data_IF_193751708797
#
_entry.id   IF_193751708797
#
_cell.length_a   1.000
_cell.length_b   1.000
_cell.length_c   1.000
_cell.angle_alpha   90.00
_cell.angle_beta   90.00
_cell.angle_gamma   90.00
#
_symmetry.space_group_name_H-M   'P 1'
#
loop_
_entity.id
_entity.type
_entity.pdbx_description
1 polymer ?
#
# COMPACT_ATOMS: atom_id res chain seq x y z
N UNK A 1 1.13 18.84 -9.07
CA UNK A 1 -0.31 18.70 -8.73
C UNK A 1 -1.06 19.08 -9.83
N UNK A 2 -1.78 18.23 -10.39
CA UNK A 2 -2.91 18.46 -11.32
C UNK A 2 -4.09 19.36 -11.05
N UNK A 3 -4.29 20.43 -11.81
CA UNK A 3 -5.42 21.38 -11.98
C UNK A 3 -6.49 20.46 -13.37
N UNK A 4 -7.35 20.09 -12.87
CA UNK A 4 -8.41 19.64 -14.11
C UNK A 4 -8.37 18.12 -15.22
N UNK A 5 -8.84 16.91 -14.74
CA UNK A 5 -9.43 16.41 -15.23
C UNK A 5 -10.93 16.23 -15.91
N UNK A 6 -11.54 15.95 -16.84
CA UNK A 6 -12.41 16.14 -17.49
C UNK A 6 -13.54 15.37 -16.90
N UNK A 7 -14.52 15.57 -17.00
CA UNK A 7 -15.62 14.31 -16.23
C UNK A 7 -15.25 12.87 -17.00
N UNK A 8 -15.44 12.29 -16.09
CA UNK A 8 -15.20 10.69 -16.67
C UNK A 8 -14.13 9.71 -17.24
N UNK A 9 -13.24 10.62 -17.49
CA UNK A 9 -11.95 9.23 -17.62
C UNK A 9 -10.76 9.83 -16.54
N UNK A 10 -10.14 8.63 -16.23
CA UNK A 10 -9.03 8.35 -15.33
C UNK A 10 -7.76 7.86 -16.29
N UNK A 11 -6.53 8.40 -15.60
CA UNK A 11 -5.26 7.83 -16.04
C UNK A 11 -4.73 7.08 -15.18
N UNK A 12 -4.09 6.18 -15.44
CA UNK A 12 -2.90 5.35 -15.02
C UNK A 12 -1.95 5.51 -15.32
N UNK A 13 -0.90 5.26 -14.56
CA UNK A 13 0.32 4.97 -14.94
C UNK A 13 1.04 3.41 -14.55
N UNK A 14 2.32 3.47 -15.29
CA UNK A 14 3.13 2.23 -14.86
C UNK A 14 4.43 2.28 -15.28
N UNK A 15 5.55 2.20 -13.89
CA UNK A 15 7.29 2.23 -14.29
C UNK A 15 7.63 0.95 -14.36
N UNK A 16 8.37 0.79 -15.66
CA UNK A 16 9.53 -0.14 -15.35
C UNK A 16 11.35 0.58 -15.51
N UNK A 17 12.27 0.00 -15.13
CA UNK A 17 13.37 0.98 -14.39
C UNK A 17 14.12 1.53 -15.80
N UNK A 18 13.13 1.81 -17.08
CA UNK A 18 13.32 2.76 -18.56
C UNK A 18 12.29 3.24 -18.83
N UNK A 19 10.91 2.37 -18.45
CA UNK A 19 9.85 3.05 -19.44
C UNK A 19 8.46 3.54 -18.27
N UNK A 20 7.61 4.32 -18.56
CA UNK A 20 6.77 4.34 -18.35
C UNK A 20 6.00 4.31 -19.22
N UNK A 21 4.68 3.06 -18.56
CA UNK A 21 3.40 2.76 -19.54
C UNK A 21 2.18 3.49 -18.65
N UNK A 22 1.01 3.76 -19.17
CA UNK A 22 0.10 4.60 -18.45
C UNK A 22 -1.01 3.62 -19.23
N UNK A 23 -1.75 3.46 -18.67
CA UNK A 23 -3.38 3.09 -19.02
C UNK A 23 -4.65 4.28 -18.30
N UNK A 24 -4.90 4.50 -19.82
CA UNK A 24 -5.99 5.64 -19.36
C UNK A 24 -7.55 4.55 -19.52
N UNK A 25 -7.87 4.71 -18.35
CA UNK A 25 -8.87 3.62 -18.45
C UNK A 25 -10.57 4.70 -18.80
N UNK A 26 -11.41 4.17 -19.56
CA UNK A 26 -12.61 5.18 -20.15
C UNK A 26 -13.63 4.00 -18.74
N UNK A 27 -14.50 5.06 -18.00
CA UNK A 27 -15.94 4.41 -17.89
C UNK A 27 -17.15 4.39 -18.46
N UNK A 28 -17.02 5.26 -19.45
CA UNK A 28 -18.40 5.18 -20.34
C UNK A 28 -17.10 5.98 -21.92
N UNK A 29 -18.04 5.65 -22.87
CA UNK A 29 -17.65 6.41 -24.18
C UNK A 29 -17.39 7.55 -23.77
N UNK A 30 -16.19 8.32 -23.77
CA UNK A 30 -16.01 9.56 -23.43
C UNK A 30 -16.88 11.00 -24.51
N UNK A 31 -17.41 11.83 -23.71
CA UNK A 31 -17.87 12.64 -25.06
C UNK A 31 -16.94 13.39 -26.22
N UNK A 32 -15.44 13.74 -25.57
CA UNK A 32 -14.57 13.70 -26.43
C UNK A 32 -13.17 13.04 -26.57
N UNK A 33 -12.95 12.70 -27.51
CA UNK A 33 -11.92 11.67 -28.15
C UNK A 33 -10.52 12.24 -28.16
N UNK A 34 -9.88 13.10 -27.56
CA UNK A 34 -8.59 14.07 -27.19
C UNK A 34 -8.64 14.31 -26.00
N UNK A 35 -6.68 13.52 -25.37
CA UNK A 35 -6.29 13.61 -23.91
C UNK A 35 -4.99 14.58 -24.09
N UNK A 36 -4.83 14.80 -23.54
CA UNK A 36 -3.19 16.06 -23.40
C UNK A 36 -2.86 15.30 -22.43
N UNK A 37 -1.65 14.31 -22.44
CA UNK A 37 -0.48 14.34 -21.37
C UNK A 37 0.72 15.27 -20.92
N UNK A 38 0.84 15.65 -20.17
CA UNK A 38 2.06 16.72 -19.81
C UNK A 38 3.70 15.90 -19.57
N UNK A 39 4.22 15.66 -20.25
CA UNK A 39 5.61 15.10 -20.00
C UNK A 39 6.52 16.43 -19.15
N UNK A 40 7.25 16.37 -18.63
CA UNK A 40 7.90 16.91 -17.71
C UNK A 40 9.59 15.98 -17.70
N UNK A 41 10.06 16.39 -18.53
CA UNK A 41 11.47 16.24 -19.35
C UNK A 41 12.86 16.56 -18.34
N UNK A 42 12.40 17.65 -17.37
CA UNK A 42 13.17 18.33 -16.76
C UNK A 42 14.68 19.11 -17.28
N UNK A 43 13.91 19.46 -18.61
CA UNK A 43 14.78 20.43 -19.72
C UNK A 43 15.60 19.76 -21.06
N UNK A 44 15.49 18.27 -20.25
CA UNK A 44 16.04 17.13 -22.10
C UNK A 44 14.70 17.44 -23.02
N UNK A 45 15.29 17.28 -24.50
CA UNK A 45 14.80 17.44 -25.55
C UNK A 45 14.29 16.19 -26.04
N UNK A 46 13.01 16.37 -26.48
CA UNK A 46 11.79 14.77 -27.10
C UNK A 46 11.80 14.90 -28.59
N UNK A 47 11.33 13.47 -29.08
CA UNK A 47 10.84 13.86 -30.72
C UNK A 47 9.99 12.97 -30.94
N UNK A 48 8.80 12.83 -31.76
CA UNK A 48 7.71 11.98 -32.10
C UNK A 48 8.40 11.16 -32.91
N UNK A 49 8.38 9.71 -33.66
CA UNK A 49 9.13 8.73 -34.25
C UNK A 49 7.92 8.32 -35.30
N UNK A 50 8.22 8.48 -36.79
CA UNK A 50 7.26 7.38 -37.39
C UNK A 50 5.67 6.28 -37.05
N UNK A 51 6.38 5.49 -35.81
CA UNK A 51 5.80 4.59 -36.00
C UNK A 51 4.81 5.36 -33.89
N UNK A 52 5.03 6.35 -33.73
CA UNK A 52 4.17 7.31 -32.56
C UNK A 52 5.23 6.86 -31.58
N UNK A 53 5.80 6.03 -31.47
CA UNK A 53 6.84 6.18 -29.78
C UNK A 53 7.39 7.62 -29.74
N UNK A 54 7.48 7.96 -28.90
CA UNK A 54 8.55 9.68 -28.25
C UNK A 54 9.62 9.10 -27.38
N UNK A 55 11.01 9.24 -28.51
CA UNK A 55 12.32 9.60 -27.34
C UNK A 55 12.50 10.70 -26.90
N UNK A 56 13.15 10.98 -25.69
CA UNK A 56 13.94 11.82 -25.18
C UNK A 56 15.32 11.94 -24.68
N UNK A 57 16.11 12.81 -24.98
CA UNK A 57 17.35 12.03 -25.59
C UNK A 57 18.83 13.57 -24.84
N UNK A 58 19.67 12.85 -24.22
CA UNK A 58 20.60 13.95 -24.39
C UNK A 58 20.95 14.89 -25.76
N UNK A 59 20.48 16.02 -25.63
CA UNK A 59 21.07 16.73 -26.37
C UNK A 59 22.67 16.77 -26.85
N UNK A 60 23.87 16.38 -26.13
CA UNK A 60 24.86 16.46 -26.10
C UNK A 60 25.75 14.88 -26.85
N UNK A 61 24.92 13.81 -26.23
CA UNK A 61 25.78 12.87 -26.17
C UNK A 61 25.01 12.18 -27.72
N UNK A 62 23.43 12.78 -27.80
CA UNK A 62 22.42 11.82 -28.51
C UNK A 62 22.03 10.59 -28.20
N UNK A 63 22.27 10.07 -26.65
CA UNK A 63 21.95 8.72 -25.77
C UNK A 63 20.91 9.09 -25.36
N UNK A 64 19.81 8.14 -25.66
CA UNK A 64 18.09 8.15 -25.63
C UNK A 64 18.24 7.59 -24.21
N UNK A 65 17.42 8.97 -23.19
CA UNK A 65 17.43 8.37 -21.96
C UNK A 65 15.90 8.51 -21.24
N UNK A 66 15.15 8.51 -22.38
CA UNK A 66 14.03 7.87 -21.75
C UNK A 66 13.09 7.46 -23.17
N UNK A 67 12.22 6.39 -23.01
CA UNK A 67 11.15 6.25 -24.39
C UNK A 67 9.62 5.68 -23.84
N UNK A 68 8.92 6.47 -24.89
CA UNK A 68 7.81 6.19 -24.99
C UNK A 68 7.07 5.25 -25.57
N UNK A 69 6.23 4.24 -26.00
CA UNK A 69 5.99 3.24 -26.88
C UNK A 69 4.61 3.65 -27.82
N UNK A 70 4.38 3.65 -28.59
CA UNK A 70 2.91 4.18 -29.29
C UNK A 70 1.75 3.11 -28.79
N UNK A 71 1.14 4.40 -28.37
CA UNK A 71 -0.55 3.94 -27.29
C UNK A 71 -1.33 2.92 -28.43
N UNK A 72 -2.21 2.05 -27.59
CA UNK A 72 -3.16 1.39 -28.21
C UNK A 72 -4.60 1.58 -26.66
N UNK A 73 -5.32 0.67 -27.30
CA UNK A 73 -6.29 0.59 -26.25
C UNK A 73 -7.05 -1.00 -26.45
N UNK A 74 -7.98 -0.98 -25.12
CA UNK A 74 -8.25 -2.62 -25.46
C UNK A 74 -9.21 -3.05 -24.54
N UNK A 75 -9.97 -3.56 -24.72
CA UNK A 75 -11.46 -3.91 -24.13
C UNK A 75 -11.46 -5.11 -22.89
N UNK A 76 -12.67 -5.27 -21.92
CA UNK A 76 -12.77 -5.97 -21.19
C UNK A 76 -12.35 -7.85 -21.71
N UNK A 77 -12.23 -7.49 -23.28
CA UNK A 77 -12.27 -9.37 -23.75
C UNK A 77 -10.48 -9.23 -23.84
N UNK A 78 -10.30 -8.49 -23.95
CA UNK A 78 -8.82 -8.35 -24.31
C UNK A 78 -8.32 -7.98 -26.22
N UNK A 79 -9.49 -7.68 -26.37
CA UNK A 79 -9.04 -6.59 -27.93
C UNK A 79 -8.81 -5.48 -27.70
N UNK A 80 -7.76 -5.40 -28.73
CA UNK A 80 -7.27 -4.24 -28.96
C UNK A 80 -7.32 -3.47 -30.23
N UNK A 81 -7.23 -2.15 -29.92
CA UNK A 81 -7.29 -0.70 -30.99
C UNK A 81 -5.86 -0.03 -30.82
N UNK A 82 -4.60 -0.21 -32.20
CA UNK A 82 -3.77 0.47 -32.57
C UNK A 82 -4.43 1.74 -33.01
N UNK A 83 -5.33 1.71 -33.42
CA UNK A 83 -5.54 2.69 -34.52
C UNK A 83 -5.44 4.27 -33.29
N UNK A 84 -4.92 4.99 -32.68
CA UNK A 84 -4.67 6.30 -31.95
C UNK A 84 -4.05 7.18 -32.41
N UNK A 85 -4.25 8.32 -32.48
CA UNK A 85 -3.67 9.13 -33.07
C UNK A 85 -2.63 9.88 -31.72
N UNK A 86 -1.30 10.61 -32.26
CA UNK A 86 -0.33 10.92 -31.40
C UNK A 86 0.24 11.98 -31.99
N UNK A 87 0.13 13.55 -30.96
CA UNK A 87 1.18 14.71 -31.39
C UNK A 87 1.64 15.30 -30.13
N UNK A 88 2.73 15.76 -30.02
CA UNK A 88 3.94 16.30 -29.03
C UNK A 88 4.24 17.13 -29.51
N UNK A 89 3.93 18.69 -28.89
CA UNK A 89 4.19 19.58 -28.88
C UNK A 89 5.21 20.64 -27.71
N UNK A 90 5.94 20.82 -28.26
CA UNK A 90 6.68 21.62 -26.76
C UNK A 90 5.97 23.23 -26.06
N UNK A 91 6.12 22.66 -24.74
CA UNK A 91 5.59 23.64 -23.59
C UNK A 91 7.51 24.24 -22.74
N UNK A 92 7.05 25.85 -22.05
CA UNK A 92 7.80 26.08 -21.05
C UNK A 92 8.71 25.09 -20.01
N UNK A 93 8.17 23.80 -19.85
CA UNK A 93 8.58 22.71 -18.75
C UNK A 93 8.29 21.38 -19.42
N UNK A 94 8.23 21.14 -20.50
CA UNK A 94 9.07 20.41 -21.47
C UNK A 94 7.61 19.72 -22.41
N UNK A 95 7.09 19.07 -22.69
CA UNK A 95 6.22 18.68 -23.89
C UNK A 95 5.11 18.42 -23.60
N UNK A 96 4.23 18.52 -24.51
CA UNK A 96 2.35 18.05 -24.72
C UNK A 96 2.32 16.95 -25.29
N UNK A 97 1.94 16.06 -24.53
CA UNK A 97 1.31 14.43 -25.75
C UNK A 97 -0.40 14.27 -25.62
N UNK A 98 -0.61 14.78 -27.37
CA UNK A 98 -2.16 14.44 -27.30
C UNK A 98 -2.21 13.41 -27.74
N UNK A 99 -3.15 12.26 -27.90
CA UNK A 99 -3.60 11.23 -27.73
C UNK A 99 -5.14 11.85 -28.23
N UNK A 100 -5.36 10.71 -29.46
CA UNK A 100 -6.40 10.76 -30.10
C UNK A 100 -7.49 9.34 -30.44
N UNK A 101 -8.55 8.91 -29.66
CA UNK A 101 -9.07 7.53 -29.53
C UNK A 101 -10.11 7.35 -30.75
N UNK A 102 -10.03 6.14 -31.15
CA UNK A 102 -10.76 6.06 -32.04
C UNK A 102 -12.36 5.64 -31.59
N UNK A 103 -13.10 6.31 -31.98
CA UNK A 103 -14.93 6.69 -31.75
C UNK A 103 -15.69 5.66 -32.24
N UNK A 104 -15.12 4.75 -32.92
CA UNK A 104 -15.69 4.07 -33.89
C UNK A 104 -16.02 2.47 -33.00
N UNK A 105 -14.46 2.33 -32.28
CA UNK A 105 -14.10 1.26 -31.72
C UNK A 105 -14.63 0.99 -30.33
N UNK A 106 -14.38 2.50 -29.88
CA UNK A 106 -15.20 2.63 -28.10
C UNK A 106 -16.23 2.56 -27.79
N UNK A 107 -17.51 2.81 -29.43
CA UNK A 107 -18.74 2.67 -29.23
C UNK A 107 -19.18 1.61 -29.43
N UNK A 108 -18.88 0.64 -29.90
CA UNK A 108 -19.27 -0.84 -30.10
C UNK A 108 -20.08 -1.03 -28.79
N UNK A 109 -21.37 -2.05 -28.90
CA UNK A 109 -22.18 -2.01 -28.04
C UNK A 109 -21.33 -3.70 -27.04
N UNK A 110 -20.56 -4.12 -27.10
CA UNK A 110 -20.09 -5.24 -26.65
C UNK A 110 -18.81 -5.17 -25.54
N UNK A 111 -18.99 -4.25 -25.37
CA UNK A 111 -17.76 -3.69 -24.23
C UNK A 111 -18.57 -3.14 -23.14
N UNK A 112 -18.24 -4.45 -21.97
CA UNK A 112 -18.99 -3.48 -20.46
C UNK A 112 -17.85 -3.08 -19.15
N UNK A 113 -18.44 -2.37 -17.82
CA UNK A 113 -17.22 -1.44 -17.37
C UNK A 113 -16.67 -1.74 -16.22
N UNK A 114 -15.87 -1.54 -15.87
CA UNK A 114 -14.51 -1.92 -15.54
C UNK A 114 -13.99 -0.98 -13.70
N UNK A 115 -13.60 -1.47 -13.10
CA UNK A 115 -13.40 -1.59 -11.43
C UNK A 115 -11.66 -0.59 -11.38
N UNK A 116 -11.99 0.45 -10.46
CA UNK A 116 -10.50 1.63 -10.14
C UNK A 116 -9.51 1.14 -9.17
N UNK A 117 -8.26 0.95 -9.38
CA UNK A 117 -7.41 0.42 -8.65
C UNK A 117 -5.85 1.39 -9.11
N UNK A 118 -5.68 2.59 -8.68
CA UNK A 118 -3.96 3.01 -9.34
C UNK A 118 -3.14 2.29 -8.59
N UNK A 119 -2.14 1.90 -9.06
CA UNK A 119 -0.92 1.26 -9.14
C UNK A 119 0.39 2.08 -8.92
N UNK A 120 1.21 2.41 -7.99
CA UNK A 120 1.95 3.18 -8.09
C UNK A 120 3.32 2.28 -7.87
N UNK A 121 4.24 2.30 -8.23
CA UNK A 121 5.64 1.63 -7.91
C UNK A 121 6.62 2.65 -7.68
N UNK A 122 7.06 2.07 -6.52
CA UNK A 122 8.36 3.16 -6.07
C UNK A 122 9.53 1.90 -5.35
N UNK A 123 11.16 2.78 -5.87
CA UNK A 123 12.17 2.13 -5.44
C UNK A 123 12.51 2.87 -4.23
N UNK A 124 13.39 1.19 -3.41
CA UNK A 124 14.11 2.26 -2.58
C UNK A 124 15.34 2.56 -3.10
N UNK A 125 15.50 3.40 -2.35
CA UNK A 125 17.25 4.44 -2.57
C UNK A 125 18.28 3.44 -2.69
N UNK A 126 18.90 3.39 -4.27
CA UNK A 126 19.88 2.57 -4.10
C UNK A 126 21.62 4.01 -3.92
N UNK A 127 21.36 4.23 -2.77
CA UNK A 127 22.77 4.84 -1.96
C UNK A 127 23.31 3.50 -1.54
N UNK A 128 24.38 3.94 -1.50
CA UNK A 128 25.42 2.74 -0.81
C UNK A 128 25.17 2.47 0.43
N UNK A 129 24.63 4.01 1.62
CA UNK A 129 24.20 4.26 2.62
C UNK A 129 22.73 3.51 3.15
N UNK A 130 22.30 3.36 1.93
CA UNK A 130 20.76 2.54 2.19
C UNK A 130 20.87 1.23 2.58
N UNK A 131 21.66 0.57 2.11
CA UNK A 131 21.75 -1.00 1.77
C UNK A 131 23.02 -1.54 2.60
N UNK A 132 22.54 -2.63 3.99
CA UNK A 132 22.84 -2.63 4.50
C UNK A 132 23.01 -4.34 3.99
N UNK A 133 24.20 -5.09 4.14
CA UNK A 133 24.89 -6.51 3.07
C UNK A 133 25.60 -7.03 3.94
N UNK A 134 25.78 -8.56 4.41
CA UNK A 134 27.13 -9.30 4.24
C UNK A 134 26.77 -10.46 3.85
N UNK A 135 27.81 -11.36 3.69
CA UNK A 135 27.61 -13.08 3.76
C UNK A 135 27.93 -13.83 5.14
N UNK A 136 28.16 -14.58 5.61
CA UNK A 136 28.84 -15.57 6.64
C UNK A 136 29.09 -17.14 5.68
N UNK A 137 30.03 -17.46 6.65
CA UNK A 137 30.47 -19.22 6.22
C UNK A 137 31.08 -19.89 7.21
N UNK A 138 31.63 -21.22 7.73
CA UNK A 138 31.93 -21.57 8.62
C UNK A 138 33.22 -21.00 9.07
N UNK A 139 33.70 -20.75 10.18
CA UNK A 139 34.98 -20.12 10.63
C UNK A 139 35.20 -18.68 10.65
N UNK A 140 33.36 -18.07 9.98
CA UNK A 140 34.27 -16.50 10.35
C UNK A 140 34.03 -15.68 11.51
N UNK A 141 34.50 -14.52 11.55
CA UNK A 141 34.18 -13.68 12.58
C UNK A 141 33.28 -12.68 12.15
N UNK A 142 33.20 -11.73 13.07
CA UNK A 142 32.58 -10.29 12.97
C UNK A 142 33.17 -9.25 11.86
N UNK A 143 32.05 -8.86 11.27
CA UNK A 143 32.92 -7.64 9.82
C UNK A 143 34.19 -8.27 9.02
N UNK A 144 34.22 -9.80 8.42
CA UNK A 144 34.78 -10.12 7.63
C UNK A 144 34.85 -10.13 6.74
N UNK A 145 33.37 -10.31 5.94
CA UNK A 145 32.91 -9.58 4.98
C UNK A 145 31.87 -8.24 5.14
N UNK A 146 32.11 -7.42 5.66
CA UNK A 146 31.60 -6.16 5.26
C UNK A 146 32.02 -5.31 4.61
N UNK A 147 31.61 -4.41 3.29
CA UNK A 147 31.83 -3.59 2.52
C UNK A 147 32.79 -4.47 2.06
N UNK A 148 32.63 -5.77 1.25
CA UNK A 148 32.68 -6.78 -0.26
C UNK A 148 32.12 -5.77 -1.46
N UNK A 149 33.09 -6.47 -2.85
CA UNK A 149 31.56 -5.46 -3.61
C UNK A 149 30.30 -6.40 -4.35
N UNK A 150 31.03 -7.40 -3.60
CA UNK A 150 29.72 -8.90 -3.80
C UNK A 150 29.57 -9.77 -2.35
N UNK A 151 28.51 -10.21 -2.14
CA UNK A 151 28.08 -11.41 -1.49
C UNK A 151 28.14 -12.70 -2.12
N UNK A 152 27.84 -13.92 -1.24
CA UNK A 152 27.84 -15.17 -1.66
C UNK A 152 26.49 -15.92 -1.06
N UNK A 153 26.34 -16.44 -1.91
CA UNK A 153 24.89 -17.73 -1.42
C UNK A 153 25.51 -19.08 -2.06
N UNK A 154 25.52 -20.48 -1.32
CA UNK A 154 25.48 -21.51 -1.67
C UNK A 154 26.48 -21.91 -1.02
N UNK A 155 27.22 -23.50 -1.87
CA UNK A 155 28.48 -24.05 -1.73
C UNK A 155 29.46 -23.34 -2.47
N UNK A 156 30.92 -22.74 -2.10
CA UNK A 156 31.84 -22.56 -3.25
C UNK A 156 33.07 -23.11 -2.48
N UNK A 157 33.86 -24.03 -3.41
CA UNK A 157 35.06 -24.93 -2.48
C UNK A 157 34.85 -25.38 -1.31
N UNK A 158 33.64 -26.26 -1.12
CA UNK A 158 32.93 -26.83 -0.09
C UNK A 158 32.79 -26.51 1.23
N UNK A 159 32.17 -24.76 1.45
CA UNK A 159 31.88 -24.20 2.57
C UNK A 159 30.47 -23.47 1.90
N UNK A 160 29.65 -23.54 2.76
CA UNK A 160 28.47 -23.08 2.87
C UNK A 160 28.39 -21.33 2.99
N UNK A 161 27.78 -20.65 2.05
CA UNK A 161 27.93 -19.66 2.49
C UNK A 161 25.89 -19.09 2.65
N UNK A 162 25.91 -18.11 3.27
CA UNK A 162 24.51 -17.64 3.36
C UNK A 162 25.05 -16.07 3.30
N UNK A 163 23.66 -15.68 2.85
CA UNK A 163 23.30 -13.89 2.78
C UNK A 163 22.03 -12.99 3.64
N UNK A 164 22.69 -11.86 3.67
CA UNK A 164 21.82 -11.08 4.68
C UNK A 164 21.62 -9.83 3.72
N UNK A 165 20.56 -9.13 3.97
CA UNK A 165 20.26 -7.70 2.66
C UNK A 165 19.51 -7.01 3.75
N UNK A 166 19.12 -5.77 3.82
CA UNK A 166 18.54 -4.89 4.46
C UNK A 166 17.94 -3.64 3.95
N UNK A 167 17.17 -2.87 3.51
CA UNK A 167 17.33 -1.54 3.07
C UNK A 167 16.99 -1.05 4.21
N UNK A 168 17.91 0.32 4.91
CA UNK A 168 17.86 1.01 5.71
C UNK A 168 16.66 1.75 5.77
N UNK A 169 16.37 2.23 5.07
CA UNK A 169 14.87 3.19 4.70
C UNK A 169 14.62 3.02 3.46
N UNK A 170 12.73 2.75 3.36
CA UNK A 170 12.29 2.75 1.89
C UNK A 170 11.59 3.91 1.61
N UNK A 171 11.21 4.13 0.36
CA UNK A 171 10.81 5.15 0.01
C UNK A 171 9.48 5.81 0.49
N UNK A 172 9.24 7.06 0.86
CA UNK A 172 7.83 7.46 1.67
C UNK A 172 6.94 7.36 0.46
N UNK A 173 5.82 6.70 0.91
CA UNK A 173 4.24 6.19 0.26
C UNK A 173 3.69 7.17 0.46
N UNK A 174 2.66 7.70 -0.62
CA UNK A 174 1.59 8.56 -0.39
C UNK A 174 0.41 8.67 0.41
N UNK A 175 -0.41 9.50 0.93
CA UNK A 175 -1.36 9.23 1.79
C UNK A 175 -2.10 8.79 0.85
N UNK A 176 -2.83 7.23 1.61
CA UNK A 176 -3.85 6.59 0.56
C UNK A 176 -2.90 5.61 0.24
N UNK A 177 -1.93 4.87 0.52
CA UNK A 177 -1.22 3.53 0.17
C UNK A 177 -1.67 2.42 0.46
N UNK A 178 -1.62 1.23 0.32
CA UNK A 178 -2.25 -0.21 0.76
C UNK A 178 -1.57 -1.01 -0.12
N UNK A 179 -0.93 -1.92 0.56
CA UNK A 179 -0.71 -3.67 -0.13
C UNK A 179 -1.99 -4.04 -0.26
N UNK A 180 -2.73 -4.72 -1.69
CA UNK A 180 -3.44 -5.67 -1.58
C UNK A 180 -3.04 -6.98 -2.21
N UNK A 181 -3.94 -7.84 -1.98
CA UNK A 181 -3.36 -8.75 -2.22
C UNK A 181 -3.08 -9.89 -3.17
N UNK A 182 -2.81 -8.81 -4.59
CA UNK A 182 -2.32 -9.36 -5.76
C UNK A 182 -1.33 -8.24 -6.01
N UNK A 183 -0.65 -7.83 -5.21
CA UNK A 183 0.40 -6.85 -5.56
C UNK A 183 1.50 -6.47 -4.70
N UNK A 184 2.09 -7.92 -5.60
CA UNK A 184 3.56 -8.36 -5.01
C UNK A 184 4.96 -7.25 -5.41
N UNK A 185 5.51 -7.17 -4.20
CA UNK A 185 6.47 -6.22 -4.19
C UNK A 185 8.01 -7.07 -4.85
N UNK A 186 8.88 -6.80 -5.39
CA UNK A 186 9.93 -7.26 -5.65
C UNK A 186 11.46 -6.86 -5.18
N UNK A 187 12.75 -7.55 -4.90
CA UNK A 187 13.91 -7.26 -4.74
C UNK A 187 14.80 -8.15 -5.96
N UNK A 188 15.19 -7.05 -6.52
CA UNK A 188 15.95 -7.42 -7.63
C UNK A 188 17.56 -7.24 -7.51
N UNK A 189 18.05 -8.40 -8.14
CA UNK A 189 19.37 -8.40 -7.28
C UNK A 189 20.35 -9.10 -8.90
N UNK A 190 21.65 -8.64 -8.70
CA UNK A 190 22.29 -8.90 -10.32
C UNK A 190 23.44 -9.78 -10.02
N UNK A 191 23.66 -10.61 -10.49
CA UNK A 191 24.98 -11.50 -10.35
C UNK A 191 26.40 -11.43 -11.14
N UNK A 192 27.38 -11.16 -10.29
CA UNK A 192 28.49 -10.71 -10.41
C UNK A 192 29.00 -12.58 -11.23
N UNK A 193 28.76 -13.51 -10.44
CA UNK A 193 29.93 -14.30 -10.88
C UNK A 193 28.64 -15.92 -10.04
N UNK A 194 29.22 -16.73 -10.36
CA UNK A 194 28.19 -18.17 -10.07
C UNK A 194 28.50 -19.62 -11.22
N UNK A 195 28.05 -20.44 -10.56
CA UNK A 195 27.75 -21.36 -11.43
C UNK A 195 26.72 -21.10 -12.76
N UNK A 196 26.97 -22.31 -13.68
CA UNK A 196 26.44 -21.96 -14.69
C UNK A 196 24.79 -22.70 -14.75
N UNK A 197 24.44 -23.08 -13.54
CA UNK A 197 23.09 -23.57 -12.97
C UNK A 197 22.95 -22.10 -12.30
N UNK A 198 21.74 -21.42 -12.43
CA UNK A 198 21.57 -20.17 -11.15
C UNK A 198 20.11 -21.01 -10.42
N UNK A 199 21.24 -21.06 -9.43
CA UNK A 199 20.67 -22.29 -8.29
C UNK A 199 19.43 -21.36 -7.84
N UNK A 200 18.19 -22.08 -7.62
CA UNK A 200 17.35 -21.49 -6.32
C UNK A 200 17.77 -21.13 -5.41
N UNK A 201 17.26 -19.60 -4.74
CA UNK A 201 17.79 -19.12 -3.45
C UNK A 201 16.71 -19.23 -2.58
N UNK A 202 16.58 -19.99 -1.19
CA UNK A 202 15.85 -19.74 -0.24
C UNK A 202 15.50 -18.13 -0.09
N UNK A 203 14.24 -17.49 0.22
CA UNK A 203 14.15 -16.19 0.89
C UNK A 203 13.54 -16.24 2.06
N UNK A 204 13.85 -15.89 3.21
CA UNK A 204 13.88 -15.87 4.77
C UNK A 204 13.33 -14.09 5.45
N UNK A 205 12.66 -13.87 5.67
CA UNK A 205 12.38 -12.84 6.43
C UNK A 205 12.83 -13.28 7.80
N UNK A 206 13.93 -12.16 8.63
CA UNK A 206 14.54 -11.72 9.74
C UNK A 206 13.39 -11.37 11.10
N UNK A 207 13.08 -12.41 11.63
CA UNK A 207 12.40 -11.53 12.99
C UNK A 207 12.91 -11.20 14.14
N UNK A 208 14.98 -10.96 14.19
CA UNK A 208 15.14 -10.31 14.95
C UNK A 208 16.57 -8.99 14.21
N UNK A 209 16.62 -7.91 14.86
CA UNK A 209 17.44 -7.02 14.63
C UNK A 209 18.85 -7.56 14.27
N UNK A 210 19.64 -7.16 13.45
CA UNK A 210 20.88 -7.68 12.96
C UNK A 210 21.58 -6.24 12.63
N UNK A 211 23.38 -6.09 12.26
CA UNK A 211 24.12 -5.25 11.84
C UNK A 211 24.95 -6.11 11.21
N UNK A 212 25.19 -5.94 10.04
CA UNK A 212 26.21 -6.31 9.15
C UNK A 212 27.93 -6.85 9.93
N UNK A 213 27.87 -5.34 10.81
CA UNK A 213 29.32 -5.65 11.82
C UNK A 213 29.63 -6.99 12.33
N UNK A 214 28.14 -6.99 12.96
CA UNK A 214 27.94 -8.19 13.93
C UNK A 214 28.21 -9.52 13.82
N UNK A 215 27.12 -9.77 12.84
CA UNK A 215 26.75 -11.59 12.46
C UNK A 215 27.85 -11.97 12.10
N UNK A 216 27.70 -13.10 12.70
CA UNK A 216 28.84 -14.58 11.84
C UNK A 216 27.79 -15.58 12.01
N UNK A 217 29.03 -16.85 11.56
CA UNK A 217 28.23 -18.14 11.32
C UNK A 217 27.64 -18.50 12.94
N UNK A 218 28.22 -18.59 13.68
CA UNK A 218 27.70 -19.27 15.04
C UNK A 218 26.43 -18.32 15.65
N UNK A 219 26.43 -16.54 14.79
CA UNK A 219 25.17 -15.81 15.54
C UNK A 219 23.97 -16.30 15.16
N UNK A 220 24.07 -16.32 13.47
CA UNK A 220 23.13 -16.50 12.75
C UNK A 220 22.56 -17.98 13.19
N UNK A 221 23.13 -19.05 13.41
CA UNK A 221 22.63 -20.48 13.72
C UNK A 221 21.64 -20.10 14.99
N UNK A 222 21.64 -19.05 15.44
CA UNK A 222 20.69 -19.04 16.74
C UNK A 222 19.58 -17.71 16.84
N UNK A 223 19.33 -17.21 15.39
CA UNK A 223 18.03 -16.17 14.84
C UNK A 223 16.81 -17.26 14.52
N UNK A 224 15.83 -16.86 14.61
CA UNK A 224 14.47 -17.17 13.54
C UNK A 224 14.42 -16.49 12.72
N UNK A 225 13.63 -17.14 11.42
CA UNK A 225 13.66 -16.40 10.22
C UNK A 225 12.12 -17.02 10.16
N UNK A 226 11.52 -16.52 9.44
CA UNK A 226 10.06 -16.96 8.57
C UNK A 226 10.57 -17.00 7.17
N UNK A 227 10.16 -18.33 6.58
CA UNK A 227 10.61 -18.79 5.29
C UNK A 227 9.46 -17.95 4.23
N UNK A 228 9.69 -17.11 3.16
CA UNK A 228 9.20 -16.67 2.04
C UNK A 228 9.07 -17.43 0.79
N UNK A 229 9.81 -18.12 0.11
CA UNK A 229 9.44 -19.06 -0.90
C UNK A 229 11.04 -18.99 -1.34
N UNK A 230 10.50 -19.45 -2.68
CA UNK A 230 12.37 -19.77 -3.56
C UNK A 230 12.18 -18.27 -4.74
N UNK A 231 13.83 -18.12 -4.95
CA UNK A 231 13.95 -16.40 -6.24
C UNK A 231 13.60 -17.35 -7.52
N UNK A 232 13.08 -16.33 -8.57
CA UNK A 232 13.06 -16.66 -9.61
C UNK A 232 14.19 -16.25 -10.29
N UNK A 233 15.06 -17.30 -10.97
CA UNK A 233 16.18 -16.97 -11.94
C UNK A 233 16.14 -16.39 -12.99
N UNK A 234 16.98 -15.42 -13.70
CA UNK A 234 16.22 -14.97 -14.60
C UNK A 234 17.70 -15.34 -15.39
N UNK A 235 17.59 -16.46 -16.25
CA UNK A 235 19.02 -17.11 -16.35
C UNK A 235 19.93 -16.40 -15.24
N UNK A 236 21.63 -16.42 -16.08
CA UNK A 236 22.76 -16.22 -14.83
C UNK A 236 22.97 -14.59 -14.90
N UNK A 237 22.02 -14.08 -15.12
CA UNK A 237 22.73 -11.99 -15.02
C UNK A 237 21.56 -11.78 -13.50
N UNK A 238 20.10 -12.01 -13.71
CA UNK A 238 19.71 -11.98 -11.97
C UNK A 238 18.75 -12.54 -11.58
N UNK A 239 18.52 -12.16 -9.89
CA UNK A 239 17.38 -13.20 -9.97
C UNK A 239 16.04 -12.05 -9.10
N UNK A 240 15.27 -12.03 -9.07
CA UNK A 240 13.99 -11.32 -8.68
C UNK A 240 13.17 -12.25 -7.70
N UNK A 241 13.24 -11.73 -6.58
CA UNK A 241 12.72 -12.17 -5.58
C UNK A 241 11.18 -11.52 -4.97
N UNK A 242 10.18 -12.46 -4.67
CA UNK A 242 8.58 -11.75 -4.29
C UNK A 242 9.49 -11.72 -2.63
N UNK A 243 9.31 -9.98 -2.39
CA UNK A 243 9.43 -10.05 -1.05
C UNK A 243 8.04 -9.96 0.11
N UNK A 244 7.16 -10.34 -0.64
CA UNK A 244 6.19 -10.97 0.28
C UNK A 244 5.67 -9.53 1.55
N UNK A 245 5.65 -9.95 2.65
CA UNK A 245 5.08 -8.97 3.73
C UNK A 245 5.98 -7.77 3.94
N UNK A 246 7.26 -8.11 3.49
CA UNK A 246 8.86 -6.63 4.13
C UNK A 246 7.98 -5.63 3.88
N UNK A 247 7.45 -4.71 3.08
CA UNK A 247 7.18 -3.91 3.19
C UNK A 247 6.03 -3.51 3.92
N UNK A 248 5.08 -4.08 4.10
CA UNK A 248 4.09 -4.18 5.06
C UNK A 248 4.70 -3.75 6.37
N UNK A 249 5.69 -4.51 6.72
CA UNK A 249 6.58 -4.93 8.26
C UNK A 249 7.25 -3.46 8.42
N UNK A 250 8.07 -2.80 7.19
CA UNK A 250 8.36 -1.32 7.42
C UNK A 250 7.35 -0.33 7.67
N UNK A 251 6.27 0.04 6.84
CA UNK A 251 5.51 0.85 6.78
C UNK A 251 4.34 0.78 7.63
N UNK A 252 4.01 -0.60 8.26
CA UNK A 252 2.73 -0.54 9.46
C UNK A 252 2.85 -0.91 10.69
N UNK A 253 4.28 -1.62 10.99
CA UNK A 253 4.97 -2.64 12.08
C UNK A 253 6.35 -2.38 12.33
N UNK A 254 6.01 -0.78 13.06
CA UNK A 254 7.25 -0.41 13.75
C UNK A 254 7.65 -1.39 14.45
N UNK A 255 9.22 -1.49 13.88
CA UNK A 255 10.09 -2.13 14.11
C UNK A 255 10.36 -3.55 13.94
N UNK A 256 9.00 -4.28 13.42
CA UNK A 256 9.15 -5.79 12.70
C UNK A 256 9.99 -5.37 11.24
N UNK A 257 10.79 -4.77 10.58
CA UNK A 257 11.31 -4.76 9.76
C UNK A 257 12.70 -5.14 9.91
N UNK A 258 13.14 -6.07 9.73
CA UNK A 258 14.57 -6.58 9.80
C UNK A 258 15.49 -6.96 8.23
N UNK A 259 14.81 -6.83 7.20
CA UNK A 259 15.45 -7.47 5.95
C UNK A 259 15.54 -9.40 6.12
N UNK A 260 16.45 -9.46 5.01
CA UNK A 260 15.89 -10.55 4.49
C UNK A 260 17.24 -11.83 4.33
N UNK A 261 17.49 -13.02 4.79
CA UNK A 261 18.08 -14.14 5.11
C UNK A 261 17.96 -14.79 3.86
N UNK A 262 19.15 -14.78 2.59
CA UNK A 262 19.26 -15.88 1.83
C UNK A 262 20.12 -17.30 2.01
N UNK A 263 20.04 -18.54 1.46
CA UNK A 263 20.80 -19.42 1.06
C UNK A 263 20.35 -20.56 0.08
N UNK A 264 20.91 -21.31 -0.52
CA UNK A 264 20.87 -22.07 -1.48
C UNK A 264 19.65 -23.11 -1.16
N UNK A 265 18.80 -23.80 -2.04
CA UNK A 265 17.78 -24.48 -1.84
C UNK A 265 18.47 -26.21 -1.53
N UNK A 266 19.76 -26.61 -2.02
CA UNK A 266 20.29 -27.24 -1.48
C UNK A 266 22.00 -27.06 -1.27
N UNK A 267 22.39 -27.80 0.11
CA UNK A 267 23.68 -26.84 0.67
C UNK A 267 24.77 -28.10 0.48
N UNK A 268 24.54 -29.50 -0.61
CA UNK A 268 25.31 -30.60 -0.53
C UNK A 268 26.28 -30.34 -2.02
N UNK A 269 26.03 -29.63 -2.56
CA UNK A 269 26.77 -29.51 -3.78
C UNK A 269 27.13 -28.28 -3.79
N UNK A 270 28.67 -28.29 -4.68
CA UNK A 270 29.04 -27.10 -4.76
C UNK A 270 28.27 -26.35 -6.63
N UNK A 271 27.30 -25.58 -6.06
CA UNK A 271 26.34 -24.59 -6.77
C UNK A 271 26.09 -23.71 -5.55
N UNK A 272 26.70 -22.08 -6.23
CA UNK A 272 26.61 -20.97 -5.66
C UNK A 272 26.68 -19.84 -6.58
N UNK A 273 26.04 -18.80 -5.90
CA UNK A 273 25.79 -17.21 -6.50
C UNK A 273 27.01 -16.35 -5.79
N UNK A 274 27.12 -15.71 -6.47
CA UNK A 274 27.63 -13.75 -6.28
C UNK A 274 27.04 -12.70 -6.73
N UNK A 275 26.39 -12.53 -5.70
CA UNK A 275 25.73 -11.09 -6.05
C UNK A 275 26.18 -9.76 -5.86
N UNK A 276 25.83 -8.38 -6.65
CA UNK A 276 26.32 -7.16 -6.00
C UNK A 276 26.34 -6.85 -5.10
N UNK A 277 26.84 -6.11 -3.94
CA UNK A 277 26.94 -5.65 -2.98
C UNK A 277 26.87 -4.15 -3.43
N UNK A 278 25.43 -3.90 -2.01
CA UNK A 278 25.14 -1.80 -2.49
C UNK A 278 25.90 -1.18 -1.52
N UNK A 279 27.13 -1.92 -1.31
CA UNK A 279 28.19 -1.08 -0.90
C UNK A 279 29.46 -0.46 -2.16
N UNK A 280 28.92 -1.43 -2.99
CA UNK A 280 30.66 -1.37 -3.59
C UNK A 280 29.94 -1.19 -5.21
N UNK A 281 28.43 -1.69 -6.02
CA UNK A 281 28.36 -1.67 -7.31
C UNK A 281 28.13 -0.56 -7.54
N UNK A 282 28.13 -0.03 -8.96
CA UNK A 282 27.53 1.43 -9.36
C UNK A 282 25.91 1.28 -9.37
N UNK A 283 25.33 2.03 -9.55
CA UNK A 283 23.77 2.28 -9.32
C UNK A 283 23.41 1.43 -9.83
N UNK A 284 23.53 1.16 -11.35
CA UNK A 284 23.01 -0.10 -12.11
C UNK A 284 22.53 -0.97 -11.64
N UNK A 285 23.98 -1.82 -11.14
CA UNK A 285 24.07 -2.75 -10.19
C UNK A 285 23.54 -3.39 -9.40
N UNK A 286 23.23 -2.33 -8.14
CA UNK A 286 22.69 -2.04 -7.06
C UNK A 286 21.70 -2.99 -6.99
N UNK A 287 21.73 -4.01 -5.86
CA UNK A 287 20.29 -4.16 -4.90
C UNK A 287 19.10 -3.35 -4.82
N UNK A 288 18.23 -3.47 -5.60
CA UNK A 288 16.88 -2.29 -5.37
C UNK A 288 15.45 -3.05 -5.16
N UNK A 289 14.59 -2.95 -3.77
CA UNK A 289 13.45 -2.91 -3.94
C UNK A 289 12.59 -2.29 -4.62
N UNK A 290 11.57 -3.19 -5.64
CA UNK A 290 10.27 -2.85 -6.24
C UNK A 290 9.04 -2.38 -5.37
N UNK A 291 8.62 -1.32 -4.87
CA UNK A 291 7.52 -1.58 -3.94
C UNK A 291 6.35 -1.74 -5.04
N UNK A 292 5.22 -2.13 -4.73
CA UNK A 292 4.02 -2.33 -5.62
C UNK A 292 2.95 -1.54 -4.29
N UNK A 293 2.21 -0.64 -4.57
CA UNK A 293 1.00 -0.19 -4.03
C UNK A 293 0.31 0.09 -4.83
N UNK A 294 -1.09 0.07 -4.11
CA UNK A 294 -2.20 0.93 -4.51
C UNK A 294 -2.43 2.19 -3.69
N UNK A 295 -2.53 3.13 -4.35
CA UNK A 295 -3.28 4.51 -3.73
C UNK A 295 -5.20 4.35 -3.65
N UNK A 296 -5.81 4.36 -3.44
CA UNK A 296 -7.66 4.25 -3.05
C UNK A 296 -7.48 6.01 -2.98
N UNK A 297 -7.91 6.05 -4.52
CA UNK A 297 -8.45 7.48 -4.82
C UNK A 297 -9.75 7.37 -5.02
N UNK A 298 -10.79 6.06 -4.56
CA UNK A 298 -11.84 6.08 -4.64
C UNK A 298 -12.10 6.35 -2.83
N UNK A 299 -12.65 7.50 -2.36
CA UNK A 299 -13.12 7.75 -0.70
C UNK A 299 -14.18 6.64 -0.85
N UNK A 300 -14.32 6.19 0.32
CA UNK A 300 -15.01 4.95 0.87
C UNK A 300 -16.29 4.99 0.38
N UNK A 301 -17.39 4.44 -0.26
CA UNK A 301 -18.86 4.35 -0.05
C UNK A 301 -18.93 4.97 1.09
N UNK A 302 -19.45 5.88 1.82
CA UNK A 302 -19.94 6.37 2.98
C UNK A 302 -21.38 6.08 3.07
N UNK A 303 -21.96 6.06 4.27
CA UNK A 303 -23.48 5.17 4.21
C UNK A 303 -24.49 6.12 3.73
N UNK A 304 -24.32 6.58 2.22
CA UNK A 304 -24.88 7.32 1.89
C UNK A 304 -24.64 6.94 0.45
N UNK A 305 -25.39 6.44 -0.41
CA UNK A 305 -25.06 6.14 -2.09
C UNK A 305 -24.78 7.79 -3.03
N UNK A 306 -24.68 8.67 -2.12
CA UNK A 306 -25.23 10.15 -2.29
C UNK A 306 -23.95 10.81 -1.79
N UNK A 307 -23.56 10.37 -1.12
CA UNK A 307 -22.49 10.59 -0.10
C UNK A 307 -22.20 11.72 1.09
N UNK A 308 -23.55 12.43 1.28
CA UNK A 308 -24.01 13.45 1.77
C UNK A 308 -24.22 13.43 3.57
N UNK A 309 -24.71 12.24 3.85
CA UNK A 309 -25.13 12.33 5.25
C UNK A 309 -23.99 12.11 6.19
N UNK A 310 -24.29 12.55 7.25
CA UNK A 310 -22.94 12.23 8.07
C UNK A 310 -23.30 13.17 9.12
N UNK A 311 -22.57 12.99 10.43
CA UNK A 311 -22.57 13.55 11.84
C UNK A 311 -22.61 15.02 11.96
N UNK A 312 -23.28 15.65 12.13
CA UNK A 312 -23.82 17.27 12.68
C UNK A 312 -22.89 17.44 13.29
N UNK A 313 -21.31 18.67 13.44
CA UNK A 313 -20.55 19.54 13.93
C UNK A 313 -18.97 18.44 13.59
N UNK A 314 -19.06 17.85 12.80
CA UNK A 314 -17.68 17.03 12.33
C UNK A 314 -16.49 16.26 13.07
N UNK A 315 -15.68 16.33 12.86
CA UNK A 315 -14.79 15.35 13.23
C UNK A 315 -13.41 16.05 14.02
N UNK A 316 -13.37 17.22 13.66
CA UNK A 316 -12.43 18.42 14.25
C UNK A 316 -12.65 18.05 16.16
N UNK A 317 -14.09 18.37 16.40
CA UNK A 317 -14.17 18.36 17.84
C UNK A 317 -14.62 17.41 18.36
N UNK A 318 -14.58 16.12 18.77
CA UNK A 318 -15.51 14.77 18.86
C UNK A 318 -15.48 14.57 20.53
N UNK A 319 -17.01 15.08 21.14
CA UNK A 319 -16.65 14.72 22.49
C UNK A 319 -16.98 13.39 23.08
N UNK A 320 -16.68 12.36 23.53
CA UNK A 320 -17.24 10.53 23.93
C UNK A 320 -17.81 10.99 25.09
N UNK A 321 -18.20 10.00 25.14
CA UNK A 321 -19.11 9.72 26.60
C UNK A 321 -19.11 7.98 26.97
N UNK A 322 -18.98 7.49 27.79
CA UNK A 322 -18.17 6.00 28.50
C UNK A 322 -19.32 5.66 29.63
N UNK A 323 -20.13 5.08 29.70
CA UNK A 323 -21.16 4.44 30.59
C UNK A 323 -20.80 3.61 31.72
N UNK A 324 -20.91 4.47 32.50
CA UNK A 324 -19.98 3.21 34.08
C UNK A 324 -20.91 1.72 34.07
N UNK A 325 -21.73 1.35 33.05
CA UNK A 325 -22.00 -0.46 33.16
C UNK A 325 -20.78 -1.01 32.09
N UNK A 326 -20.15 -0.31 31.44
CA UNK A 326 -19.29 -0.74 30.95
C UNK A 326 -17.61 -1.04 31.96
N UNK A 327 -17.23 -2.31 31.40
CA UNK A 327 -15.96 -2.37 32.26
C UNK A 327 -14.56 -1.78 32.00
N UNK A 328 -13.55 -1.78 32.46
CA UNK A 328 -11.88 -1.43 32.26
C UNK A 328 -11.63 -1.91 30.97
N UNK A 329 -11.77 -2.96 30.85
CA UNK A 329 -11.27 -3.66 29.21
C UNK A 329 -11.73 -2.74 27.93
N UNK A 330 -13.63 -2.68 28.18
CA UNK A 330 -14.04 -2.02 27.32
C UNK A 330 -13.49 -0.35 27.26
N UNK A 331 -13.45 0.07 28.34
CA UNK A 331 -13.11 1.35 29.02
C UNK A 331 -11.50 1.72 28.11
N UNK A 332 -10.58 0.81 28.21
CA UNK A 332 -9.16 0.93 27.31
C UNK A 332 -9.71 0.93 26.18
N UNK A 333 -10.34 -0.30 25.59
CA UNK A 333 -10.40 -0.10 24.10
C UNK A 333 -11.16 1.08 23.68
N UNK A 334 -12.01 1.19 24.22
CA UNK A 334 -12.61 2.61 24.13
C UNK A 334 -11.88 4.03 23.57
N UNK A 335 -11.46 4.40 24.52
CA UNK A 335 -9.78 5.08 24.92
C UNK A 335 -8.89 4.80 23.80
N UNK A 336 -8.25 3.91 23.80
CA UNK A 336 -7.32 3.60 22.45
C UNK A 336 -7.79 4.05 21.46
N UNK A 337 -9.20 3.36 20.94
CA UNK A 337 -9.95 3.87 19.63
C UNK A 337 -9.67 5.14 19.35
N UNK A 338 -10.42 5.77 20.10
CA UNK A 338 -10.04 7.77 19.87
C UNK A 338 -8.47 7.98 19.90
N UNK A 339 -8.14 7.52 20.38
CA UNK A 339 -6.23 8.07 20.13
C UNK A 339 -6.21 7.31 18.49
N UNK A 340 -6.64 6.29 18.42
CA UNK A 340 -5.81 6.13 17.08
C UNK A 340 -7.04 6.73 16.17
N UNK A 341 -8.09 7.36 16.21
CA UNK A 341 -8.76 8.28 15.01
C UNK A 341 -8.03 9.46 15.26
N UNK A 342 -8.23 10.21 16.43
CA UNK A 342 -7.34 11.26 16.56
C UNK A 342 -6.26 11.69 15.60
N UNK A 343 -4.93 10.41 16.04
CA UNK A 343 -3.46 10.54 15.73
C UNK A 343 -4.08 10.47 14.01
N UNK A 344 -4.65 9.58 13.52
CA UNK A 344 -4.71 9.41 11.94
C UNK A 344 -5.06 10.47 11.55
N UNK A 345 -6.61 11.57 11.88
CA UNK A 345 -6.77 12.70 11.56
C UNK A 345 -5.50 13.43 11.77
N UNK A 346 -5.11 13.74 12.95
CA UNK A 346 -4.01 14.82 12.99
C UNK A 346 -2.79 14.91 11.69
N UNK A 347 -2.47 13.11 11.63
CA UNK A 347 -1.05 12.78 10.77
C UNK A 347 -1.48 13.30 9.06
N UNK A 348 -3.13 13.53 8.78
CA UNK A 348 -3.26 13.51 7.88
C UNK A 348 -4.17 15.17 7.59
N UNK A 349 -3.05 16.04 8.71
CA UNK A 349 -3.43 17.28 8.14
C UNK A 349 -5.09 18.09 8.96
N UNK A 350 -5.86 17.06 9.22
CA UNK A 350 -7.27 17.47 9.94
C UNK A 350 -6.86 17.74 11.54
N UNK A 351 -6.88 18.83 11.60
CA UNK A 351 -6.96 19.07 13.13
C UNK A 351 -7.66 18.30 14.45
N UNK A 352 -7.72 17.43 14.66
CA UNK A 352 -9.01 16.59 15.52
C UNK A 352 -8.46 16.18 16.47
N UNK A 353 -9.53 16.83 17.46
CA UNK A 353 -9.25 16.35 19.12
C UNK A 353 -10.16 15.60 19.45
N UNK A 354 -10.24 14.48 20.36
CA UNK A 354 -11.13 13.67 20.88
C UNK A 354 -10.72 13.80 22.65
N UNK A 355 -12.45 14.29 22.96
CA UNK A 355 -12.80 14.36 24.47
C UNK A 355 -13.27 13.43 25.22
N UNK A 356 -12.82 12.70 26.60
CA UNK A 356 -13.79 12.28 27.06
C UNK A 356 -14.46 13.30 28.18
N UNK A 357 -15.88 13.16 28.06
CA UNK A 357 -16.78 13.72 29.05
C UNK A 357 -17.67 12.93 29.76
N UNK A 358 -18.08 13.02 31.00
CA UNK A 358 -18.68 12.85 31.97
C UNK A 358 -20.66 12.61 32.02
N UNK A 359 -20.43 13.93 30.63
CA UNK A 359 -21.94 13.94 30.41
C UNK A 359 -22.45 13.80 29.18
N UNK A 360 -23.38 12.71 29.16
CA UNK A 360 -23.65 11.97 27.72
C UNK A 360 -24.48 12.85 26.80
N UNK A 361 -25.02 14.02 27.26
CA UNK A 361 -25.76 15.06 27.09
C UNK A 361 -24.90 15.68 25.56
N UNK A 362 -23.72 16.31 26.40
CA UNK A 362 -22.68 16.95 25.73
C UNK A 362 -21.67 16.35 24.86
N UNK A 363 -21.96 14.70 25.03
CA UNK A 363 -21.01 14.04 23.48
C UNK A 363 -21.91 13.54 22.57
N UNK A 364 -20.55 13.80 21.37
CA UNK A 364 -21.14 13.08 20.21
C UNK A 364 -21.00 11.54 20.22
N UNK A 365 -20.10 10.78 20.82
CA UNK A 365 -20.41 9.25 21.10
C UNK A 365 -20.61 8.97 22.04
N UNK A 366 -21.34 8.22 22.48
CA UNK A 366 -21.87 7.57 23.37
C UNK A 366 -21.77 5.77 23.27
N UNK A 367 -21.03 5.34 24.12
CA UNK A 367 -20.68 3.68 24.54
C UNK A 367 -21.50 3.03 25.65
N UNK A 368 -22.02 2.57 25.23
CA UNK A 368 -23.21 1.49 25.89
C UNK A 368 -22.50 0.12 26.28
N UNK A 369 -23.27 -0.57 27.08
CA UNK A 369 -23.29 -2.41 27.05
C UNK A 369 -24.48 -2.49 26.29
N UNK A 370 -24.28 -3.81 25.69
CA UNK A 370 -25.85 -4.01 24.70
C UNK A 370 -27.07 -4.44 25.37
N UNK A 371 -27.02 -4.41 26.82
CA UNK A 371 -28.03 -4.57 27.42
C UNK A 371 -28.63 -3.29 27.94
N UNK A 372 -28.18 -1.82 27.33
CA UNK A 372 -29.31 -0.69 27.61
C UNK A 372 -29.61 -0.41 26.06
N UNK A 373 -29.95 -1.43 24.78
CA UNK A 373 -30.35 -1.48 23.68
C UNK A 373 -31.37 -0.48 23.95
N UNK A 374 -31.64 0.39 23.24
CA UNK A 374 -32.66 1.15 22.95
C UNK A 374 -33.85 0.66 22.66
N UNK A 375 -35.29 0.63 22.92
CA UNK A 375 -36.68 -0.22 23.08
C UNK A 375 -37.01 0.33 21.41
N UNK A 376 -37.12 -0.62 20.76
CA UNK A 376 -37.19 -0.88 19.59
C UNK A 376 -36.34 -1.23 18.54
N UNK A 377 -35.37 -1.29 19.19
CA UNK A 377 -34.04 -1.76 17.71
C UNK A 377 -33.98 -2.99 17.98
N UNK A 378 -33.48 -4.04 16.58
CA UNK A 378 -33.92 -5.01 16.84
C UNK A 378 -32.22 -5.74 17.60
N UNK A 379 -32.74 -6.85 18.09
CA UNK A 379 -31.55 -7.63 19.58
C UNK A 379 -30.38 -8.03 18.68
N UNK A 380 -29.17 -8.05 19.25
CA UNK A 380 -27.92 -8.02 18.73
C UNK A 380 -28.01 -9.85 18.23
N UNK A 381 -27.07 -10.06 17.09
CA UNK A 381 -26.84 -11.12 16.25
C UNK A 381 -26.20 -12.08 17.44
N UNK A 382 -26.33 -13.32 17.36
CA UNK A 382 -25.15 -14.52 18.07
C UNK A 382 -23.76 -14.13 17.99
N UNK A 383 -23.13 -13.51 16.54
CA UNK A 383 -21.78 -12.90 16.75
C UNK A 383 -21.70 -11.53 16.68
N UNK A 384 -22.44 -10.80 16.94
CA UNK A 384 -22.41 -9.64 17.21
C UNK A 384 -22.03 -8.70 18.44
N UNK A 385 -20.33 -8.82 17.96
CA UNK A 385 -19.38 -7.80 19.13
C UNK A 385 -19.66 -6.09 19.57
N UNK A 386 -20.11 -5.35 18.60
CA UNK A 386 -20.50 -4.30 18.86
C UNK A 386 -21.60 -3.12 17.31
N UNK A 387 -22.43 -2.41 17.80
CA UNK A 387 -23.26 -1.75 17.07
C UNK A 387 -23.23 -0.28 17.29
N UNK A 388 -23.22 0.57 16.42
CA UNK A 388 -23.38 2.01 16.13
C UNK A 388 -24.74 2.06 15.37
N UNK A 389 -25.83 3.00 16.24
CA UNK A 389 -26.92 3.66 16.07
C UNK A 389 -26.77 4.96 15.52
N UNK A 390 -27.39 5.79 14.79
CA UNK A 390 -27.50 7.34 14.67
C UNK A 390 -28.47 7.85 14.84
N UNK A 391 -28.77 9.11 15.98
CA UNK A 391 -29.91 9.45 16.08
C UNK A 391 -30.18 11.32 15.97
N UNK A 392 -30.70 11.86 15.33
CA UNK A 392 -31.83 13.21 15.05
C UNK A 392 -32.97 12.88 16.29
N UNK A 393 -32.42 14.11 16.69
CA UNK A 393 -33.47 14.65 17.79
C UNK A 393 -33.92 13.83 18.86
N UNK A 394 -33.34 12.67 19.31
CA UNK A 394 -33.64 12.08 20.33
C UNK A 394 -34.03 10.48 20.07
N UNK A 395 -34.49 10.78 18.39
CA UNK A 395 -34.99 9.20 17.83
C UNK A 395 -33.74 8.60 16.77
N UNK A 396 -33.98 7.36 16.72
CA UNK A 396 -32.96 6.14 15.49
C UNK A 396 -33.25 6.88 14.23
N UNK A 397 -32.23 7.09 13.65
CA UNK A 397 -31.91 7.59 12.38
C UNK A 397 -31.62 6.81 11.34
N UNK A 398 -32.43 6.40 9.63
CA UNK A 398 -31.55 5.51 9.48
C UNK A 398 -30.17 6.52 8.11
N UNK A 399 -29.19 6.14 8.57
CA UNK A 399 -28.03 7.30 8.06
C UNK A 399 -27.87 7.23 6.91
N UNK A 400 -28.53 6.49 6.17
CA UNK A 400 -28.64 6.82 4.32
C UNK A 400 -29.58 7.80 3.96
N UNK A 401 -30.61 8.40 5.27
CA UNK A 401 -31.72 9.45 4.47
C UNK A 401 -31.76 10.84 5.21
N UNK A 402 -29.99 10.88 6.14
CA UNK A 402 -30.63 11.94 6.55
C UNK A 402 -28.83 11.90 8.02
N UNK A 403 -28.28 13.64 8.22
CA UNK A 403 -27.59 13.85 9.12
C UNK A 403 -28.13 13.46 10.33
N UNK A 404 -26.84 13.54 11.51
CA UNK A 404 -27.68 12.74 12.96
C UNK A 404 -27.14 13.83 13.87
N UNK A 405 -26.55 13.89 15.26
CA UNK A 405 -26.35 15.04 16.03
C UNK A 405 -25.66 14.53 17.17
N UNK A 406 -25.68 12.60 17.49
CA UNK A 406 -24.68 11.95 17.79
C UNK A 406 -24.90 10.34 17.39
N UNK A 407 -24.11 9.71 18.12
CA UNK A 407 -24.25 8.12 17.59
C UNK A 407 -24.05 7.44 19.06
N UNK A 408 -25.15 6.03 19.44
CA UNK A 408 -24.61 5.55 20.52
C UNK A 408 -24.28 4.09 19.86
N UNK A 409 -22.84 4.11 20.26
CA UNK A 409 -22.44 2.37 20.25
C UNK A 409 -22.41 1.54 21.39
N UNK A 410 -23.54 0.24 20.88
CA UNK A 410 -23.84 -0.66 22.01
C UNK A 410 -22.76 -1.83 22.02
N UNK A 411 -22.16 -2.44 22.67
CA UNK A 411 -21.21 -2.91 22.86
C UNK A 411 -21.61 -4.24 23.56
N UNK A 412 -21.13 -5.89 22.74
CA UNK A 412 -21.56 -7.08 23.53
C UNK A 412 -19.79 -7.50 24.27
N UNK A 413 -19.95 -7.04 25.76
CA UNK A 413 -19.43 -7.57 26.81
C UNK A 413 -19.20 -9.04 26.59
N UNK A 414 -20.55 -9.72 26.94
CA UNK A 414 -20.01 -11.16 26.87
C UNK A 414 -19.31 -11.24 25.11
N UNK A 415 -19.14 -11.21 24.13
CA UNK A 415 -18.47 -11.62 23.26
C UNK A 415 -17.25 -10.90 22.78
N UNK A 416 -16.98 -9.68 22.85
CA UNK A 416 -16.09 -9.02 23.04
C UNK A 416 -14.54 -9.38 23.36
N UNK A 417 -14.53 -10.32 24.92
CA UNK A 417 -13.78 -11.14 25.59
C UNK A 417 -12.92 -12.50 24.83
N UNK A 418 -13.89 -12.93 23.80
CA UNK A 418 -13.48 -13.87 22.80
C UNK A 418 -12.84 -13.30 21.72
N UNK A 419 -12.78 -11.63 21.16
CA UNK A 419 -11.95 -11.56 20.29
C UNK A 419 -10.57 -11.36 21.34
N UNK A 420 -9.21 -11.28 20.54
CA UNK A 420 -7.98 -11.22 20.84
C UNK A 420 -7.73 -9.86 21.26
N UNK A 421 -6.39 -9.42 21.81
CA UNK A 421 -6.73 -7.18 22.05
C UNK A 421 -6.33 -6.59 20.42
N UNK A 422 -5.75 -7.07 19.48
CA UNK A 422 -6.19 -6.64 18.02
C UNK A 422 -7.67 -6.68 17.36
N UNK A 423 -8.28 -7.60 17.50
CA UNK A 423 -9.81 -7.70 16.69
C UNK A 423 -10.68 -6.91 17.79
N UNK A 424 -10.53 -6.55 19.27
CA UNK A 424 -11.31 -5.96 20.14
C UNK A 424 -11.02 -4.29 20.13
N UNK A 425 -9.75 -4.33 19.44
CA UNK A 425 -9.29 -2.51 19.52
C UNK A 425 -9.61 -2.19 18.25
N UNK A 426 -9.49 -2.92 16.76
CA UNK A 426 -10.19 -2.98 15.88
C UNK A 426 -11.49 -2.50 15.76
N UNK A 427 -12.52 -3.50 16.38
CA UNK A 427 -14.02 -3.44 16.74
C UNK A 427 -13.87 -2.35 17.26
N UNK A 428 -13.54 -1.49 18.09
CA UNK A 428 -14.00 -0.36 18.59
C UNK A 428 -13.72 0.82 18.15
N UNK A 429 -12.54 0.84 16.79
CA UNK A 429 -12.27 1.89 16.25
C UNK A 429 -13.29 1.81 14.86
N UNK A 430 -13.87 0.97 14.48
CA UNK A 430 -14.58 0.52 13.53
C UNK A 430 -15.66 1.06 13.50
N UNK A 431 -16.75 0.92 15.20
CA UNK A 431 -17.87 1.19 15.33
C UNK A 431 -17.98 3.35 15.58
N UNK A 432 -16.62 3.74 15.50
CA UNK A 432 -16.52 5.25 15.63
C UNK A 432 -16.30 5.33 14.12
N UNK A 433 -15.52 4.47 13.22
CA UNK A 433 -15.99 4.54 11.75
C UNK A 433 -17.68 4.69 11.38
N UNK A 434 -18.27 3.72 11.66
CA UNK A 434 -19.65 4.22 11.51
C UNK A 434 -20.32 5.47 11.97
N UNK A 435 -20.24 6.21 13.57
CA UNK A 435 -20.46 7.31 14.41
C UNK A 435 -19.65 8.33 12.94
N UNK A 436 -18.78 8.36 12.45
CA UNK A 436 -18.83 9.14 11.35
C UNK A 436 -19.31 9.02 9.93
N UNK A 437 -19.70 8.06 9.67
CA UNK A 437 -21.01 7.79 8.67
C UNK A 437 -20.44 6.84 7.62
N UNK A 438 -19.00 6.24 7.92
CA UNK A 438 -18.51 5.61 6.92
C UNK A 438 -19.34 4.06 6.76
N UNK A 439 -19.71 3.74 5.61
CA UNK A 439 -20.03 2.11 5.43
C UNK A 439 -18.92 1.03 5.81
N UNK A 440 -19.51 -0.06 5.47
CA UNK A 440 -18.43 -1.13 5.60
C UNK A 440 -18.05 -1.06 4.28
N UNK A 441 -16.64 -1.85 4.28
CA UNK A 441 -16.06 -2.69 2.96
C UNK A 441 -15.62 -3.95 3.01
N UNK A 442 -15.24 -4.53 1.99
CA UNK A 442 -14.88 -5.63 1.81
C UNK A 442 -13.50 -6.08 1.65
N UNK A 443 -12.82 -4.80 1.78
CA UNK A 443 -11.07 -4.56 1.49
C UNK A 443 -10.34 -5.01 3.11
N UNK A 444 -9.92 -6.50 3.03
CA UNK A 444 -9.07 -6.57 4.32
C UNK A 444 -8.23 -5.85 5.50
N UNK A 445 -7.57 -4.98 4.53
CA UNK A 445 -7.16 -4.16 4.51
C UNK A 445 -7.68 -2.52 5.43
N UNK A 446 -9.03 -1.99 5.06
CA UNK A 446 -9.61 -1.53 5.95
C UNK A 446 -9.98 -1.76 7.17
N UNK A 447 -10.44 -0.41 7.95
CA UNK A 447 -10.63 -0.74 8.93
C UNK A 447 -11.97 -1.06 9.23
N UNK A 448 -12.87 -0.54 8.44
CA UNK A 448 -14.10 -0.63 7.83
C UNK A 448 -14.59 -1.93 7.61
N UNK A 449 -13.98 -3.35 6.87
CA UNK A 449 -13.80 -4.36 7.33
C UNK A 449 -14.71 -4.74 8.51
N UNK A 450 -15.64 -6.28 8.54
CA UNK A 450 -16.13 -6.59 9.10
C UNK A 450 -14.83 -8.28 9.88
N UNK A 451 -14.75 -8.06 10.92
CA UNK A 451 -13.76 -9.18 11.29
C UNK A 451 -14.18 -10.37 10.41
N UNK A 452 -15.11 -10.72 10.64
CA UNK A 452 -15.46 -12.19 9.77
C UNK A 452 -15.42 -12.08 8.03
N UNK A 453 -15.00 -10.72 8.02
CA UNK A 453 -14.68 -10.11 6.54
C UNK A 453 -13.24 -10.38 6.06
N UNK A 454 -12.24 -10.89 7.06
CA UNK A 454 -10.77 -10.88 6.83
C UNK A 454 -9.98 -10.45 7.38
N UNK A 455 -10.89 -8.60 8.27
CA UNK A 455 -10.38 -7.35 8.48
C UNK A 455 -8.59 -7.92 8.81
N UNK A 456 -7.68 -7.27 8.52
CA UNK A 456 -6.59 -7.44 9.07
C UNK A 456 -5.98 -5.97 9.42
N UNK A 457 -6.44 -5.01 9.88
CA UNK A 457 -6.08 -3.50 10.62
C UNK A 457 -7.17 -3.19 11.56
N UNK A 458 -6.25 -2.37 12.54
CA UNK A 458 -7.47 -2.63 13.80
C UNK A 458 -7.01 -0.97 14.47
N UNK A 459 -6.71 0.30 13.40
CA UNK A 459 -6.51 1.18 13.22
C UNK A 459 -7.22 1.74 11.94
N UNK A 460 -7.76 3.05 11.89
CA UNK A 460 -7.96 3.76 10.38
C UNK A 460 -6.77 4.41 9.68
N UNK A 461 -7.26 3.84 8.55
CA UNK A 461 -6.23 3.79 7.14
C UNK A 461 -6.56 5.06 6.53
N UNK A 462 -5.66 5.26 5.27
CA UNK A 462 -5.83 6.34 4.37
C UNK A 462 -7.78 6.35 3.53
N UNK A 463 -7.90 4.91 3.20
CA UNK A 463 -9.18 4.87 2.87
C UNK A 463 -10.17 5.92 4.09
N UNK A 464 -10.21 5.74 5.37
CA UNK A 464 -11.41 6.10 6.11
C UNK A 464 -10.46 7.71 6.09
N UNK A 465 -9.69 7.65 6.14
CA UNK A 465 -9.48 9.73 6.07
C UNK A 465 -9.88 9.84 5.17
N UNK A 466 -9.76 9.31 3.76
CA UNK A 466 -10.53 9.95 2.06
C UNK A 466 -11.97 9.94 2.22
N UNK A 467 -12.56 9.36 3.11
CA UNK A 467 -14.04 9.33 3.79
C UNK A 467 -14.64 10.04 4.64
N UNK A 468 -13.84 10.12 5.14
CA UNK A 468 -14.08 11.26 6.27
C UNK A 468 -13.83 13.11 5.37
N UNK A 469 -12.83 12.82 5.05
CA UNK A 469 -12.42 14.32 3.71
C UNK A 469 -13.51 14.75 2.67
N UNK A 470 -13.98 13.71 2.19
CA UNK A 470 -15.38 13.57 1.42
C UNK A 470 -16.61 13.89 2.07
N UNK A 471 -16.72 13.54 3.44
CA UNK A 471 -17.89 13.69 4.33
C UNK A 471 -17.77 14.83 4.99
N UNK A 472 -16.81 15.98 5.47
CA UNK A 472 -16.82 16.46 5.86
C UNK A 472 -15.82 18.11 4.70
N UNK A 473 -15.55 17.62 3.86
CA UNK A 473 -14.79 18.68 3.47
C UNK A 473 -13.41 19.03 3.90
N UNK A 474 -12.95 18.56 4.45
CA UNK A 474 -11.67 18.92 5.76
C UNK A 474 -9.85 18.50 4.81
#
# INVERSE_FOLDING_TARGET
MYESVLPETNIRYTMDCLHVNGEIVLNNVPEEDCYILNLDTKGLPARLNEDKSITVYDPETGEEEFYIKAPFMYDENLEECHNIGVELVETEIGYDVILTLDKEWISSPDRVGSLLLDYEISNSSQSTSNIDDTYVHPGDYAKQHWGEISWKVGVQNGQVHRAFLRFVELPTLPAGYYFGDNHQSYLHLKLVNGTTTTINIQEYGIDSAWSPDTITWNKHNNMNYTYYGDSFAFGVERHQIWVHDQPQRYYTEKGQYHGLYFKSTDETYQDWNQMYSGNYSGASSRPYMEIHYAILDKGYECMDANEKCHMSGGVTFVSYYIHPGLNSRMENLIENAAAYWQQALNKAGISATFTRTNDALKSKIRFYDKGLLDKGLPAFGSGEAARTVQYYQHLPINPWEGNWDYSKIFINQDYMPRLDGYDGAGTMAHEMGHAFGLNHTYNSYALMTQIGGGRVVYKPQSGEIAGIRKLYGV
#
